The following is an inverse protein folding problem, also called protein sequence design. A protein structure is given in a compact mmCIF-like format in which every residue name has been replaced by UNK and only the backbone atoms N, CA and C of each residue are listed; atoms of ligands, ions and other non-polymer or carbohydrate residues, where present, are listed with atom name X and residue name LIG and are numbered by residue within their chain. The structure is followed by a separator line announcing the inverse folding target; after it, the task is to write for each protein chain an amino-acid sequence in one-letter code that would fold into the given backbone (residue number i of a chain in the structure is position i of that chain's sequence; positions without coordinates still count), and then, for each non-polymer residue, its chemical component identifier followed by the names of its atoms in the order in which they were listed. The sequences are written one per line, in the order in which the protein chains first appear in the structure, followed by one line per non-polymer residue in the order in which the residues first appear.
data_IF_144233716078
#
_entry.id   IF_144233716078
#
_cell.length_a   1.000
_cell.length_b   1.000
_cell.length_c   1.000
_cell.angle_alpha   90.00
_cell.angle_beta   90.00
_cell.angle_gamma   90.00
#
_symmetry.space_group_name_H-M   'P 1'
#
loop_
_entity.id
_entity.type
_entity.pdbx_description
1 polymer ?
#
# COMPACT_ATOMS: atom_id res chain seq x y z
N UNK A 1 -17.94 -7.11 0.93
CA UNK A 1 -17.83 -6.20 0.09
C UNK A 1 -18.82 -6.74 -0.88
N UNK A 2 -19.55 -6.22 -1.87
CA UNK A 2 -20.11 -6.09 -3.07
C UNK A 2 -19.77 -5.24 -4.30
N UNK A 3 -19.89 -5.55 -5.11
CA UNK A 3 -19.49 -5.27 -6.39
C UNK A 3 -20.29 -4.86 -7.16
N UNK A 4 -21.07 -3.90 -8.10
CA UNK A 4 -21.67 -3.83 -9.51
C UNK A 4 -20.88 -3.83 -10.43
N UNK A 5 -21.86 -3.61 -11.45
CA UNK A 5 -20.89 -2.79 -13.03
C UNK A 5 -22.17 -2.63 -13.81
N UNK A 6 -22.07 -1.12 -13.21
CA UNK A 6 -22.93 -0.13 -14.13
C UNK A 6 -22.60 0.18 -15.47
N UNK A 7 -21.78 0.00 -15.98
CA UNK A 7 -21.22 0.40 -16.87
C UNK A 7 -21.11 -0.91 -18.25
N UNK A 8 -21.39 -2.28 -17.42
CA UNK A 8 -21.27 -3.60 -18.42
C UNK A 8 -20.06 -3.25 -19.18
N UNK A 9 -18.81 -3.54 -18.38
CA UNK A 9 -17.47 -3.71 -18.63
C UNK A 9 -17.36 -5.47 -18.39
N UNK A 10 -16.40 -5.27 -19.69
CA UNK A 10 -15.80 -6.72 -19.56
C UNK A 10 -15.76 -6.92 -18.56
N UNK A 11 -15.76 -8.74 -18.56
CA UNK A 11 -15.66 -9.73 -17.27
C UNK A 11 -14.22 -10.02 -17.12
N UNK A 12 -13.30 -9.49 -18.34
CA UNK A 12 -12.31 -9.63 -18.14
C UNK A 12 -12.00 -8.48 -16.82
N UNK A 13 -12.61 -7.46 -16.86
CA UNK A 13 -12.07 -5.93 -16.05
C UNK A 13 -12.69 -6.33 -14.88
N UNK A 14 -14.10 -7.00 -14.85
CA UNK A 14 -14.58 -7.41 -13.33
C UNK A 14 -13.77 -8.43 -12.34
N UNK A 15 -12.96 -9.25 -13.41
CA UNK A 15 -12.42 -10.33 -12.71
C UNK A 15 -11.05 -9.70 -12.11
N UNK A 16 -10.41 -9.29 -12.83
CA UNK A 16 -9.31 -8.95 -12.65
C UNK A 16 -9.31 -7.37 -11.35
N UNK A 17 -10.32 -6.78 -11.60
CA UNK A 17 -10.71 -5.93 -9.69
C UNK A 17 -11.38 -6.67 -8.92
N UNK A 18 -11.83 -7.88 -8.68
CA UNK A 18 -12.14 -8.35 -7.86
C UNK A 18 -11.54 -9.45 -7.19
N UNK A 19 -10.71 -10.04 -8.03
CA UNK A 19 -9.93 -10.88 -7.58
C UNK A 19 -8.22 -10.19 -7.46
N UNK A 20 -8.61 -9.53 -6.05
CA UNK A 20 -7.57 -8.86 -5.67
C UNK A 20 -6.65 -9.37 -4.87
N UNK A 21 -5.12 -10.15 -5.14
CA UNK A 21 -4.42 -11.12 -4.42
C UNK A 21 -3.44 -10.20 -3.30
N UNK A 22 -4.03 -9.01 -2.79
CA UNK A 22 -3.43 -8.50 -2.17
C UNK A 22 -4.00 -9.21 -0.60
N UNK A 23 -2.93 -9.51 0.46
CA UNK A 23 -3.21 -9.77 1.69
C UNK A 23 -2.01 -8.98 2.72
N UNK A 24 -2.52 -8.68 3.64
CA UNK A 24 -1.75 -7.99 5.21
C UNK A 24 -0.83 -9.30 5.58
N UNK A 25 -1.15 -10.56 5.12
CA UNK A 25 -0.68 -11.47 6.40
C UNK A 25 -0.86 -11.56 7.23
N UNK A 26 -0.12 -12.23 8.03
CA UNK A 26 -0.31 -12.48 9.59
C UNK A 26 -0.48 -11.18 10.82
N UNK A 27 -0.54 -10.08 9.53
CA UNK A 27 -0.38 -8.84 10.44
C UNK A 27 -1.93 -8.44 11.06
N UNK A 28 -1.66 -7.33 12.53
CA UNK A 28 -2.93 -7.06 12.99
C UNK A 28 -2.81 -5.84 12.35
N UNK A 29 -2.29 -4.92 11.52
CA UNK A 29 -2.45 -3.91 10.76
C UNK A 29 -1.19 -3.78 9.83
N UNK A 30 -1.68 -3.37 8.70
CA UNK A 30 -0.78 -3.22 7.57
C UNK A 30 -0.39 -1.19 7.59
N UNK A 31 0.50 -1.22 7.62
CA UNK A 31 0.58 0.69 7.18
C UNK A 31 -0.04 1.09 6.87
N UNK A 32 -0.49 1.02 5.69
CA UNK A 32 -2.16 1.84 5.40
C UNK A 32 -3.20 2.01 6.31
N UNK A 33 -3.41 0.60 6.83
CA UNK A 33 -4.28 0.49 7.61
C UNK A 33 -3.68 1.50 9.14
N UNK A 34 -2.57 1.44 9.26
CA UNK A 34 -2.43 2.53 10.68
C UNK A 34 -2.36 3.78 10.54
N UNK A 35 -2.06 4.32 9.12
CA UNK A 35 -2.53 6.06 8.43
C UNK A 35 -4.17 6.32 8.28
N UNK A 36 -4.36 5.37 8.46
CA UNK A 36 -6.11 5.87 8.38
C UNK A 36 -6.44 6.45 9.96
N UNK A 37 -7.57 6.89 9.58
CA UNK A 37 -8.19 7.53 11.45
C UNK A 37 -9.57 6.00 11.52
N UNK A 38 -8.83 6.14 12.87
CA UNK A 38 -9.14 5.37 13.89
C UNK A 38 -10.67 4.10 13.82
N UNK A 39 -11.61 5.95 13.82
CA UNK A 39 -12.93 5.57 13.26
C UNK A 39 -13.17 5.05 12.26
N UNK A 40 -12.33 5.75 10.84
CA UNK A 40 -12.72 5.05 9.78
C UNK A 40 -12.71 3.35 9.70
N UNK A 41 -11.53 2.89 10.09
CA UNK A 41 -11.12 1.74 10.26
C UNK A 41 -12.46 0.82 11.00
N UNK A 42 -12.69 1.48 12.00
CA UNK A 42 -14.04 0.54 13.09
C UNK A 42 -14.66 0.73 12.01
N UNK A 43 -15.56 1.51 11.38
CA UNK A 43 -16.80 1.83 10.48
C UNK A 43 -16.98 0.34 9.24
N UNK A 44 -15.39 0.33 8.45
CA UNK A 44 -15.09 0.01 7.59
C UNK A 44 -15.01 -1.69 7.91
N UNK A 45 -14.45 -1.89 9.20
CA UNK A 45 -14.98 -3.17 9.34
C UNK A 45 -15.84 -3.87 10.00
N UNK A 46 -16.87 -2.58 10.29
CA UNK A 46 -18.37 -3.09 11.11
C UNK A 46 -19.31 -3.56 9.96
N UNK A 47 -19.04 -2.65 8.43
CA UNK A 47 -19.87 -2.29 7.63
C UNK A 47 -19.39 -3.22 6.22
N UNK A 48 -18.44 -3.75 6.45
CA UNK A 48 -17.65 -3.99 4.76
C UNK A 48 -18.30 -5.03 4.35
N UNK A 49 -19.39 -5.81 4.47
CA UNK A 49 -19.90 -6.43 3.99
C UNK A 49 -21.68 -5.86 3.37
N UNK A 50 -21.77 -4.56 3.77
CA UNK A 50 -22.54 -3.31 3.68
C UNK A 50 -22.57 -2.42 2.35
N UNK A 51 -21.08 -2.29 2.12
CA UNK A 51 -20.31 -1.59 1.14
C UNK A 51 -20.33 -2.27 -0.24
N UNK A 52 -21.27 -1.23 -1.07
CA UNK A 52 -21.22 -1.51 -2.13
C UNK A 52 -20.28 -0.78 -3.24
N UNK A 53 -19.33 -1.18 -4.21
CA UNK A 53 -18.38 -0.48 -4.76
C UNK A 53 -19.15 -0.79 -6.40
N UNK A 54 -18.84 0.19 -7.21
CA UNK A 54 -19.17 0.12 -8.91
C UNK A 54 -17.28 -0.53 -9.07
N UNK A 55 -17.10 -1.38 -10.27
CA UNK A 55 -16.00 -1.68 -11.10
C UNK A 55 -15.28 -0.87 -11.11
N UNK A 56 -16.15 0.25 -12.50
CA UNK A 56 -15.65 1.62 -12.59
C UNK A 56 -14.58 2.16 -11.78
N UNK A 57 -15.10 2.45 -10.75
CA UNK A 57 -14.28 3.38 -9.59
C UNK A 57 -13.31 2.75 -9.22
N UNK A 58 -12.59 1.66 -9.67
CA UNK A 58 -11.55 0.57 -9.13
C UNK A 58 -10.60 0.75 -10.45
N UNK A 59 -10.34 1.52 -11.12
CA UNK A 59 -9.48 1.34 -12.75
C UNK A 59 -8.49 2.14 -12.18
N UNK A 60 -8.21 3.16 -11.25
CA UNK A 60 -6.97 3.76 -11.06
C UNK A 60 -5.94 2.17 -9.93
N UNK A 61 -7.11 1.30 -9.45
CA UNK A 61 -6.39 0.38 -8.67
C UNK A 61 -5.51 -0.16 -9.63
N UNK A 62 -6.17 -0.97 -10.58
CA UNK A 62 -5.50 -1.49 -11.70
C UNK A 62 -4.59 -0.49 -12.57
N UNK A 63 -4.12 0.50 -12.68
CA UNK A 63 -3.38 1.42 -13.20
C UNK A 63 -1.91 1.18 -12.07
N UNK A 64 -2.74 1.52 -10.75
CA UNK A 64 -1.73 1.44 -9.84
C UNK A 64 -0.95 0.19 -9.44
N UNK A 65 -1.50 -1.18 -9.89
CA UNK A 65 -0.78 -2.27 -9.83
C UNK A 65 -0.22 -3.07 -11.01
N UNK A 66 -0.29 -1.40 -12.20
CA UNK A 66 0.33 -2.13 -13.49
C UNK A 66 1.80 -1.27 -12.88
N UNK A 67 1.99 -0.54 -12.24
CA UNK A 67 3.14 0.33 -12.48
C UNK A 67 3.91 -0.51 -10.78
N UNK A 68 2.87 -0.95 -10.07
CA UNK A 68 4.19 -2.03 -9.45
C UNK A 68 5.00 -3.23 -10.24
N UNK A 69 4.28 -4.18 -11.20
CA UNK A 69 4.73 -5.08 -12.12
C UNK A 69 5.69 -4.09 -13.05
N UNK A 70 5.87 -3.18 -13.53
CA UNK A 70 6.80 -2.43 -13.76
C UNK A 70 8.38 -2.18 -13.10
N UNK A 71 7.99 -1.91 -11.77
CA UNK A 71 9.00 -1.71 -10.93
C UNK A 71 9.43 -2.91 -10.71
N UNK A 72 8.89 -4.51 -10.67
CA UNK A 72 9.45 -5.58 -10.33
C UNK A 72 10.12 -6.19 -11.72
N UNK A 73 10.00 -5.73 -12.68
CA UNK A 73 10.97 -5.93 -13.69
C UNK A 73 12.02 -5.01 -14.06
N UNK A 74 12.28 -3.81 -13.27
CA UNK A 74 13.63 -3.32 -12.98
C UNK A 74 14.24 -3.94 -11.77
N UNK A 75 13.69 -4.55 -11.28
CA UNK A 75 14.62 -5.34 -9.81
C UNK A 75 15.95 -5.67 -10.06
N UNK A 76 16.67 -5.48 -9.77
CA UNK A 76 17.83 -6.56 -9.42
C UNK A 76 18.25 -7.06 -8.31
N UNK A 77 17.84 -8.77 -9.22
CA UNK A 77 17.91 -9.46 -8.64
C UNK A 77 18.78 -10.24 -7.75
N UNK A 78 18.63 -10.39 -6.28
CA UNK A 78 19.79 -10.54 -5.46
C UNK A 78 20.17 -9.41 -4.62
N UNK A 79 20.04 -8.49 -5.02
CA UNK A 79 20.60 -6.76 -5.15
C UNK A 79 19.13 -6.39 -3.89
N UNK A 80 18.36 -5.99 -4.78
CA UNK A 80 17.24 -5.00 -4.35
C UNK A 80 15.77 -5.91 -3.96
N UNK A 81 15.15 -5.18 -3.00
CA UNK A 81 14.04 -5.94 -2.40
C UNK A 81 12.92 -5.33 -3.03
N UNK A 82 11.66 -6.26 -3.50
CA UNK A 82 10.92 -5.56 -4.59
C UNK A 82 9.58 -6.30 -3.97
N UNK A 83 8.10 -5.78 -3.68
CA UNK A 83 7.16 -6.10 -3.72
C UNK A 83 7.11 -7.13 -2.56
N UNK A 84 8.42 -7.02 -1.62
CA UNK A 84 8.62 -7.78 0.09
C UNK A 84 7.75 -7.35 1.15
N UNK A 85 7.02 -7.98 1.51
CA UNK A 85 6.55 -7.97 3.21
C UNK A 85 7.05 -8.23 4.01
N UNK A 86 7.41 -6.89 4.79
CA UNK A 86 7.88 -6.64 6.32
C UNK A 86 6.72 -6.96 7.41
N UNK A 87 7.76 -7.72 8.57
CA UNK A 87 6.60 -7.49 9.77
C UNK A 87 7.53 -7.16 10.75
N UNK A 88 6.82 -6.55 12.18
CA UNK A 88 7.57 -6.61 13.57
C UNK A 88 6.41 -6.36 14.12
N UNK A 89 7.10 -7.14 15.81
CA UNK A 89 5.92 -6.80 16.70
C UNK A 89 5.98 -5.25 17.49
N UNK A 90 5.21 -5.12 17.82
CA UNK A 90 5.18 -3.45 18.77
C UNK A 90 4.50 -3.70 19.96
N UNK A 91 5.08 -3.30 20.99
CA UNK A 91 4.26 -3.63 22.27
C UNK A 91 3.86 -2.26 22.90
N UNK A 92 2.27 -2.04 22.79
CA UNK A 92 1.57 -0.83 23.48
C UNK A 92 0.80 -1.49 24.55
N UNK A 93 0.51 -0.60 25.29
CA UNK A 93 -0.27 -0.65 27.02
C UNK A 93 -0.14 -2.18 27.11
N UNK A 94 1.10 -2.74 27.08
CA UNK A 94 1.55 -4.18 27.51
C UNK A 94 0.90 -5.79 26.77
N UNK A 95 0.63 -4.78 25.54
CA UNK A 95 -0.54 -5.81 24.37
C UNK A 95 0.76 -5.73 22.72
N UNK A 96 0.80 -6.77 22.83
CA UNK A 96 1.44 -7.21 21.24
C UNK A 96 0.73 -7.04 20.13
N UNK A 97 0.98 -6.45 19.15
CA UNK A 97 0.85 -6.10 17.45
C UNK A 97 1.82 -6.14 17.06
N UNK A 98 1.41 -7.33 16.12
CA UNK A 98 1.81 -7.29 14.68
C UNK A 98 1.80 -6.66 13.50
N UNK A 99 2.51 -5.97 12.78
CA UNK A 99 2.59 -4.41 12.22
C UNK A 99 3.49 -4.82 10.73
N UNK A 100 2.64 -4.67 9.39
CA UNK A 100 3.37 -5.35 7.96
C UNK A 100 3.46 -3.51 7.39
N UNK A 101 4.72 -3.87 6.05
CA UNK A 101 4.08 -3.11 5.25
C UNK A 101 4.77 -4.12 4.05
N UNK A 102 4.18 -3.57 3.17
CA UNK A 102 4.98 -4.34 1.48
C UNK A 102 5.81 -3.10 1.32
N UNK A 103 6.69 -3.57 0.70
CA UNK A 103 7.95 -2.29 0.38
C UNK A 103 8.17 -2.63 -1.06
N UNK A 104 7.60 -1.22 -1.75
CA UNK A 104 7.70 -1.23 -3.22
C UNK A 104 9.12 -1.76 -4.14
N UNK A 105 9.97 -1.13 -3.54
CA UNK A 105 11.56 -0.98 -3.69
C UNK A 105 12.50 -0.53 -2.44
N UNK A 106 13.17 -0.92 -2.10
CA UNK A 106 14.10 -1.21 -1.81
C UNK A 106 15.64 -1.56 -1.68
N UNK A 107 16.52 -0.15 -2.61
CA UNK A 107 17.78 -0.30 -3.45
C UNK A 107 18.95 -0.84 -2.47
N UNK A 108 19.37 -2.02 -1.91
CA UNK A 108 20.27 -2.45 -1.14
C UNK A 108 21.31 -1.95 -0.77
N UNK A 109 22.24 -1.13 -1.78
CA UNK A 109 23.73 -0.89 -2.45
C UNK A 109 23.12 1.02 -2.09
N UNK A 110 22.49 1.30 -2.05
CA UNK A 110 21.95 3.08 -2.29
C UNK A 110 21.57 3.52 -0.70
N UNK A 111 20.85 2.65 -0.36
CA UNK A 111 20.18 2.28 0.66
C UNK A 111 18.60 3.19 0.78
N UNK A 112 18.38 3.42 -0.57
CA UNK A 112 16.77 3.84 -0.27
C UNK A 112 15.46 3.50 -0.76
N UNK A 113 14.72 4.02 0.18
CA UNK A 113 13.32 3.69 0.19
C UNK A 113 12.41 3.99 -0.92
N UNK A 114 11.11 3.62 -1.88
CA UNK A 114 10.90 4.16 -3.12
C UNK A 114 9.83 3.41 -2.74
N UNK A 115 8.29 3.89 -3.35
CA UNK A 115 7.08 3.83 -2.82
C UNK A 115 6.55 4.48 -4.20
N UNK A 116 5.93 4.22 -4.86
CA UNK A 116 5.53 4.30 -6.22
C UNK A 116 3.94 4.46 -6.05
N UNK A 117 3.33 6.07 -6.40
CA UNK A 117 2.13 6.59 -6.24
C UNK A 117 1.64 6.90 -7.33
N UNK A 118 0.62 6.48 -7.21
CA UNK A 118 -0.56 6.94 -8.71
C UNK A 118 -0.94 7.62 -8.33
N UNK A 119 -1.31 9.02 -9.13
CA UNK A 119 -2.32 10.18 -8.33
C UNK A 119 -2.72 11.11 -9.96
N UNK A 120 -3.89 11.61 -9.84
CA UNK A 120 -4.59 12.71 -10.37
C UNK A 120 -3.35 13.81 -10.45
N UNK A 121 -2.89 14.88 -11.68
CA UNK A 121 -2.09 15.64 -11.89
C UNK A 121 -2.04 16.60 -11.15
N UNK A 122 -3.43 16.97 -10.99
CA UNK A 122 -4.06 18.12 -9.86
C UNK A 122 -3.56 18.07 -7.77
N UNK A 123 -3.67 16.60 -7.88
CA UNK A 123 -3.42 15.82 -6.37
C UNK A 123 -1.84 16.50 -5.90
N UNK A 124 -1.13 16.19 -7.39
CA UNK A 124 -0.23 16.49 -7.19
C UNK A 124 0.45 17.97 -6.88
N UNK A 125 -0.29 18.55 -7.23
CA UNK A 125 -0.29 20.20 -7.69
C UNK A 125 -0.17 21.32 -6.10
N UNK A 126 0.47 22.77 -6.82
CA UNK A 126 0.04 23.99 -5.79
C UNK A 126 -0.01 24.21 -4.41
N UNK A 127 -0.64 23.26 -3.38
CA UNK A 127 -0.82 24.00 -1.81
C UNK A 127 0.32 23.06 -1.39
N UNK A 128 1.58 22.31 -1.89
CA UNK A 128 2.14 21.36 -0.95
C UNK A 128 3.52 21.08 -1.53
N UNK A 129 4.09 22.08 -2.36
CA UNK A 129 5.45 22.28 -3.17
C UNK A 129 5.96 20.65 -2.84
N UNK A 130 5.52 20.55 -4.64
CA UNK A 130 5.97 18.78 -5.21
C UNK A 130 5.13 17.88 -4.11
N UNK A 131 3.85 17.52 -3.90
CA UNK A 131 2.88 17.06 -3.67
C UNK A 131 3.22 15.39 -2.58
N UNK A 132 3.84 16.09 -1.56
CA UNK A 132 4.18 14.90 -0.36
C UNK A 132 3.05 15.42 0.42
N UNK A 133 1.88 13.89 0.22
CA UNK A 133 0.87 13.84 0.62
C UNK A 133 1.42 13.27 2.39
N UNK A 134 0.70 14.15 3.43
CA UNK A 134 1.43 13.48 4.57
C UNK A 134 1.28 12.29 5.35
N UNK A 135 -0.14 11.80 4.35
CA UNK A 135 -0.26 9.96 3.70
C UNK A 135 1.47 9.14 3.50
N UNK A 136 1.97 9.47 2.44
CA UNK A 136 2.43 8.92 1.81
C UNK A 136 3.90 9.23 2.49
N UNK A 137 4.03 10.27 3.36
CA UNK A 137 5.01 10.09 4.22
C UNK A 137 5.36 9.62 5.61
N UNK A 138 4.17 9.43 6.00
CA UNK A 138 4.00 8.32 6.92
C UNK A 138 3.68 7.01 6.56
N UNK A 139 3.59 6.48 5.24
CA UNK A 139 3.64 5.18 4.69
C UNK A 139 5.04 4.43 4.90
N UNK A 140 6.06 5.75 4.16
CA UNK A 140 7.51 5.39 3.95
C UNK A 140 8.13 5.21 5.21
N UNK A 141 8.02 6.34 6.76
CA UNK A 141 8.07 6.31 8.13
C UNK A 141 8.06 4.90 8.18
N UNK A 142 6.81 4.45 8.16
CA UNK A 142 6.42 3.04 8.74
C UNK A 142 7.16 1.92 7.77
N UNK A 143 7.39 2.15 6.73
CA UNK A 143 8.27 1.05 5.81
C UNK A 143 9.56 1.06 6.14
N UNK A 144 10.26 2.46 6.10
CA UNK A 144 11.65 2.26 6.94
C UNK A 144 11.90 1.59 8.28
N UNK A 145 10.35 2.22 9.38
CA UNK A 145 10.94 1.28 10.65
C UNK A 145 10.60 -0.09 10.24
N UNK A 146 10.35 -0.68 9.48
CA UNK A 146 9.75 -1.99 9.40
C UNK A 146 10.98 -2.78 8.65
N UNK A 147 11.67 -2.04 7.76
CA UNK A 147 12.87 -2.16 7.23
C UNK A 147 13.67 -2.54 8.39
N UNK A 148 14.23 -1.56 9.01
CA UNK A 148 14.97 -1.07 9.95
C UNK A 148 14.93 -2.52 11.24
N UNK A 149 14.52 -2.96 11.49
CA UNK A 149 14.01 -3.70 12.56
C UNK A 149 13.77 -4.97 11.81
N UNK A 150 13.85 -5.39 10.61
CA UNK A 150 14.52 -6.48 9.62
C UNK A 150 15.72 -6.40 9.13
N UNK A 151 16.68 -6.08 9.62
CA UNK A 151 18.40 -5.54 9.36
C UNK A 151 18.72 -4.67 8.60
N UNK A 152 17.53 -3.96 7.75
CA UNK A 152 17.99 -2.87 6.97
C UNK A 152 17.92 -1.56 7.34
N UNK A 153 18.62 -0.90 6.72
CA UNK A 153 19.39 0.45 6.95
C UNK A 153 19.03 1.64 5.95
N UNK A 154 17.18 1.83 5.87
CA UNK A 154 17.34 2.84 4.87
C UNK A 154 17.69 4.53 5.05
N UNK A 155 18.97 4.86 4.60
CA UNK A 155 19.23 6.37 4.62
C UNK A 155 18.49 7.45 3.84
N UNK A 156 17.48 6.99 2.67
CA UNK A 156 16.68 7.99 2.18
C UNK A 156 15.62 7.38 1.90
N UNK A 157 14.67 8.37 1.57
CA UNK A 157 12.67 7.90 1.50
C UNK A 157 12.86 8.89 0.37
#
# INVERSE_FOLDING_TARGET
MKYTNKYNLPDVVVRAVTNDPYSKGKSDFSATELIKPARQRALFIKHQNDITKDVSEMSYTLIGNNCHYIAERAERLGIDLCEERFFSTFIVDGKEFVVSAQIDIFETDTQTLIDWKTSKAYAVGKKTGYGQKPEWIAQLNIGAELLRRNGHVPSSI
#
